data_IF_895876236570
#
_entry.id   IF_895876236570
#
_cell.length_a   1.000
_cell.length_b   1.000
_cell.length_c   1.000
_cell.angle_alpha   90.00
_cell.angle_beta   90.00
_cell.angle_gamma   90.00
#
_symmetry.space_group_name_H-M   'P 1'
#
loop_
_entity.id
_entity.type
_entity.pdbx_description
1 polymer ?
#
# COMPACT_ATOMS: atom_id res chain seq x y z
N UNK A 1 -2.90 -2.09 16.50
CA UNK A 1 -1.96 -3.44 17.33
C UNK A 1 -0.83 -3.61 16.19
N UNK A 2 0.09 -4.18 16.29
CA UNK A 2 1.41 -4.59 15.22
C UNK A 2 0.77 -5.89 14.80
N UNK A 3 1.14 -6.19 13.16
CA UNK A 3 0.56 -7.11 12.51
C UNK A 3 1.29 -8.50 13.42
N UNK A 4 2.32 -8.13 13.49
CA UNK A 4 3.26 -9.37 14.38
C UNK A 4 2.12 -9.94 15.91
N UNK A 5 1.78 -8.94 16.56
CA UNK A 5 0.87 -9.08 17.48
C UNK A 5 -0.23 -9.87 17.53
N UNK A 6 -0.47 -9.89 16.27
CA UNK A 6 -2.00 -10.65 15.83
C UNK A 6 -1.55 -11.54 15.15
N UNK A 7 -0.74 -11.74 13.95
CA UNK A 7 0.07 -12.79 13.05
C UNK A 7 1.24 -13.18 13.34
N UNK A 8 1.54 -14.55 13.70
CA UNK A 8 2.72 -14.68 14.27
C UNK A 8 3.27 -14.91 13.09
N UNK A 9 2.32 -15.53 12.01
CA UNK A 9 2.95 -16.06 10.52
C UNK A 9 2.17 -15.65 8.89
N UNK A 10 2.90 -15.74 7.98
CA UNK A 10 2.20 -14.83 6.92
C UNK A 10 2.78 -15.81 6.15
N UNK A 11 1.96 -15.74 4.56
CA UNK A 11 1.60 -16.68 3.60
C UNK A 11 1.98 -16.18 2.99
N UNK A 12 2.57 -16.35 1.91
CA UNK A 12 3.18 -15.70 0.49
C UNK A 12 2.69 -16.70 -0.79
N UNK A 13 1.86 -17.10 -1.27
CA UNK A 13 1.63 -17.73 -2.19
C UNK A 13 2.39 -17.55 -3.61
N UNK A 14 3.05 -18.25 -4.05
CA UNK A 14 3.23 -18.60 -5.52
C UNK A 14 4.17 -19.43 -6.20
N UNK A 15 4.42 -19.88 -7.48
CA UNK A 15 4.50 -20.32 -8.78
C UNK A 15 6.15 -21.06 -8.18
N UNK A 16 6.33 -22.54 -9.25
CA UNK A 16 7.78 -22.78 -8.70
C UNK A 16 8.97 -21.54 -9.21
N UNK A 17 8.75 -20.62 -10.19
CA UNK A 17 9.82 -19.87 -10.77
C UNK A 17 9.46 -18.53 -9.39
N UNK A 18 8.42 -18.14 -9.09
CA UNK A 18 8.72 -17.36 -7.93
C UNK A 18 9.49 -17.69 -6.92
N UNK A 19 9.29 -19.55 -6.24
CA UNK A 19 9.92 -19.77 -5.31
C UNK A 19 10.94 -19.71 -5.68
N UNK A 20 11.86 -20.31 -6.94
CA UNK A 20 13.41 -20.26 -6.82
C UNK A 20 14.04 -18.81 -6.99
N UNK A 21 13.31 -18.10 -7.20
CA UNK A 21 13.61 -16.52 -7.58
C UNK A 21 14.04 -16.12 -6.16
N UNK A 22 12.47 -16.31 -4.97
CA UNK A 22 13.00 -15.78 -3.71
C UNK A 22 14.02 -16.92 -3.23
N UNK A 23 14.17 -17.18 -2.94
CA UNK A 23 14.99 -18.27 -1.98
C UNK A 23 16.89 -18.22 -3.16
N UNK A 24 17.35 -17.75 -4.24
CA UNK A 24 18.13 -17.72 -4.74
C UNK A 24 18.88 -16.15 -4.68
N UNK A 25 17.57 -15.62 -4.94
CA UNK A 25 18.18 -14.29 -4.29
C UNK A 25 18.26 -13.61 -3.26
N UNK A 26 17.47 -14.07 -2.50
CA UNK A 26 17.24 -13.94 -0.84
C UNK A 26 16.20 -12.43 -0.51
N UNK A 27 15.43 -12.28 -1.67
CA UNK A 27 14.72 -10.73 -1.90
C UNK A 27 13.08 -11.44 -1.85
N UNK A 28 12.40 -10.46 -1.68
CA UNK A 28 10.80 -10.82 -2.40
C UNK A 28 10.57 -9.29 -3.38
N UNK A 29 9.90 -9.45 -4.30
CA UNK A 29 9.64 -8.80 -5.66
C UNK A 29 8.44 -7.87 -5.41
N UNK A 30 8.22 -6.39 -5.02
CA UNK A 30 7.23 -5.49 -4.92
C UNK A 30 6.63 -4.96 -5.76
N UNK A 31 5.89 -5.30 -6.27
CA UNK A 31 5.24 -4.97 -7.77
C UNK A 31 4.70 -3.40 -7.36
N UNK A 32 4.68 -2.55 -8.91
CA UNK A 32 4.46 -1.24 -8.76
C UNK A 32 2.52 -1.65 -8.65
N UNK A 33 1.64 -0.89 -7.67
CA UNK A 33 1.12 -0.57 -7.70
C UNK A 33 0.00 -0.73 -9.04
N UNK A 34 0.39 -0.23 -10.28
CA UNK A 34 -0.70 0.01 -11.45
C UNK A 34 -0.66 -1.53 -12.01
N UNK A 35 0.60 -2.27 -11.74
CA UNK A 35 0.16 -3.39 -12.68
C UNK A 35 -0.36 -4.42 -11.36
N UNK A 36 -0.63 -4.88 -10.39
CA UNK A 36 -1.26 -5.51 -9.85
C UNK A 36 -2.73 -5.92 -10.08
N UNK A 37 -3.06 -7.13 -10.49
CA UNK A 37 -4.30 -7.73 -10.64
C UNK A 37 -5.58 -6.60 -10.35
N UNK A 38 -5.66 -5.93 -9.12
CA UNK A 38 -6.29 -5.03 -8.62
C UNK A 38 -6.51 -3.86 -8.56
N UNK A 39 -5.87 -3.53 -9.58
CA UNK A 39 -5.44 -1.97 -9.68
C UNK A 39 -6.84 -0.90 -9.58
N UNK A 40 -8.14 -1.69 -9.92
CA UNK A 40 -9.21 -1.32 -9.77
C UNK A 40 -9.73 -0.57 -7.97
N UNK A 41 -9.33 -1.11 -7.44
CA UNK A 41 -8.84 -0.70 -5.79
C UNK A 41 -8.42 0.04 -5.26
N UNK A 42 -7.21 0.79 -5.63
CA UNK A 42 -6.75 2.09 -5.39
C UNK A 42 -8.24 3.20 -5.85
N UNK A 43 -9.04 3.04 -6.46
CA UNK A 43 -9.74 4.28 -6.93
C UNK A 43 -11.32 3.98 -5.87
N UNK A 44 -11.40 2.70 -5.20
CA UNK A 44 -12.57 2.40 -4.11
C UNK A 44 -12.10 3.48 -3.35
N UNK A 45 -11.51 3.59 -2.91
CA UNK A 45 -10.98 5.00 -1.63
C UNK A 45 -11.41 6.16 -2.11
N UNK A 46 -11.18 6.50 -3.35
CA UNK A 46 -11.94 7.81 -4.24
C UNK A 46 -13.35 8.07 -3.34
N UNK A 47 -14.29 7.39 -3.68
CA UNK A 47 -14.92 7.41 -3.30
C UNK A 47 -15.59 7.57 -1.54
N UNK A 48 -15.04 6.74 -1.16
CA UNK A 48 -15.01 7.15 0.41
C UNK A 48 -14.58 8.50 0.95
N UNK A 49 -13.26 8.57 0.32
CA UNK A 49 -12.50 10.16 0.87
C UNK A 49 -13.59 11.46 0.32
N UNK A 50 -14.63 11.19 -1.07
CA UNK A 50 -15.12 12.34 -1.35
C UNK A 50 -16.26 12.61 -0.02
N UNK A 51 -17.02 11.16 0.17
CA UNK A 51 -17.90 11.09 1.65
C UNK A 51 -17.33 11.36 3.15
N UNK A 52 -16.17 11.47 2.77
CA UNK A 52 -15.71 12.10 4.21
C UNK A 52 -15.46 13.73 3.79
N UNK A 53 -14.97 13.93 2.38
CA UNK A 53 -14.05 15.52 2.60
C UNK A 53 -15.58 16.26 2.36
N UNK A 54 -16.48 16.16 1.43
CA UNK A 54 -17.41 16.75 1.06
C UNK A 54 -18.00 17.69 2.43
N UNK A 55 -18.26 17.51 3.68
CA UNK A 55 -18.76 18.18 4.62
C UNK A 55 -17.71 18.86 5.47
N UNK A 56 -16.43 18.51 5.11
CA UNK A 56 -15.33 19.62 5.71
C UNK A 56 -15.44 20.52 4.71
N UNK A 57 -15.01 20.20 3.11
CA UNK A 57 -15.58 21.59 2.13
C UNK A 57 -15.92 22.46 2.29
N UNK A 58 -17.66 21.99 2.46
CA UNK A 58 -18.54 22.43 2.65
C UNK A 58 -18.79 23.64 4.06
N UNK A 59 -18.45 22.95 4.80
CA UNK A 59 -18.23 24.25 6.27
C UNK A 59 -16.95 24.95 6.06
N UNK A 60 -15.94 24.49 5.43
CA UNK A 60 -14.83 25.94 5.15
C UNK A 60 -14.80 26.73 4.28
N UNK A 61 -15.64 26.04 3.28
CA UNK A 61 -16.09 26.88 2.00
C UNK A 61 -17.31 28.58 2.74
N UNK A 62 -18.24 27.86 3.51
CA UNK A 62 -19.54 28.67 4.17
C UNK A 62 -18.51 29.59 5.08
N UNK A 63 -17.38 28.97 5.91
CA UNK A 63 -16.55 29.97 6.76
C UNK A 63 -15.91 30.66 5.90
N UNK A 64 -15.42 30.93 4.97
CA UNK A 64 -14.54 31.62 4.03
C UNK A 64 -15.43 32.72 3.23
N UNK A 65 -16.71 32.16 2.88
CA UNK A 65 -17.98 33.06 2.32
C UNK A 65 -18.07 34.01 3.76
N UNK A 66 -18.77 33.78 4.35
CA UNK A 66 -18.75 34.62 5.76
C UNK A 66 -18.08 35.42 5.99
N UNK A 67 -16.60 35.19 6.15
CA UNK A 67 -15.85 36.12 6.41
C UNK A 67 -15.08 37.30 5.05
N UNK A 68 -15.59 36.92 4.32
CA UNK A 68 -15.91 37.67 2.72
C UNK A 68 -16.62 38.30 2.17
N UNK A 69 -17.19 39.58 2.53
CA UNK A 69 -18.28 40.15 1.86
C UNK A 69 -18.35 40.12 0.55
N UNK A 70 -17.48 40.78 -0.34
CA UNK A 70 -17.00 40.46 -1.69
C UNK A 70 -17.64 38.97 -1.88
N UNK A 71 -16.95 38.17 -1.35
CA UNK A 71 -16.92 37.06 -1.91
C UNK A 71 -18.83 36.84 -1.57
N UNK A 72 -19.49 37.10 -0.74
CA UNK A 72 -20.79 36.77 -0.48
C UNK A 72 -22.17 37.13 -2.04
N UNK A 73 -21.17 38.12 -2.38
CA UNK A 73 -22.17 38.23 -3.18
C UNK A 73 -21.71 37.57 -5.07
N UNK A 74 -20.50 37.14 -4.86
CA UNK A 74 -20.17 35.92 -5.93
C UNK A 74 -20.49 34.54 -5.57
N UNK A 75 -20.77 34.33 -4.75
CA UNK A 75 -21.13 33.13 -4.11
C UNK A 75 -23.06 33.41 -4.31
N UNK A 76 -23.55 34.20 -3.81
CA UNK A 76 -25.14 34.41 -4.46
C UNK A 76 -25.51 34.03 -5.72
N UNK A 77 -24.02 35.18 -6.84
CA UNK A 77 -24.92 34.27 -7.68
C UNK A 77 -24.51 33.12 -8.03
N UNK A 78 -23.88 32.41 -7.95
CA UNK A 78 -23.20 30.55 -7.96
C UNK A 78 -24.58 30.14 -7.25
N UNK A 79 -24.95 30.77 -6.55
CA UNK A 79 -26.10 29.60 -5.93
C UNK A 79 -27.72 29.75 -6.42
N UNK A 80 -27.76 31.02 -7.54
CA UNK A 80 -28.94 31.66 -8.00
C UNK A 80 -28.33 30.06 -9.49
N UNK A 81 -27.41 30.22 -10.07
CA UNK A 81 -26.89 29.91 -11.07
C UNK A 81 -26.69 27.87 -11.12
N UNK A 82 -26.20 27.60 -10.28
CA UNK A 82 -25.43 26.40 -10.38
C UNK A 82 -25.78 25.23 -8.73
N UNK A 83 -26.30 26.24 -7.57
CA UNK A 83 -26.41 25.84 -6.41
C UNK A 83 -25.32 25.56 -5.54
N UNK A 84 -25.20 25.77 -4.48
CA UNK A 84 -24.14 26.36 -3.87
C UNK A 84 -23.37 24.51 -3.19
N UNK A 85 -24.22 23.78 -3.33
CA UNK A 85 -23.86 22.27 -3.28
C UNK A 85 -23.34 21.67 -4.48
N UNK A 86 -23.48 22.25 -5.97
CA UNK A 86 -22.79 21.94 -6.75
C UNK A 86 -20.94 22.23 -7.25
N UNK A 87 -20.76 23.22 -6.07
CA UNK A 87 -19.58 24.36 -6.21
C UNK A 87 -18.76 22.96 -5.12
N UNK A 88 -19.74 22.75 -4.01
CA UNK A 88 -18.97 22.29 -2.79
C UNK A 88 -18.28 20.68 -3.88
N UNK A 89 -19.22 20.27 -4.35
CA UNK A 89 -18.89 18.71 -5.28
C UNK A 89 -17.94 18.82 -6.08
N UNK A 90 -17.92 19.81 -6.92
CA UNK A 90 -16.60 20.11 -7.87
C UNK A 90 -15.15 20.82 -6.94
N UNK A 91 -15.23 21.34 -5.90
CA UNK A 91 -14.34 21.49 -5.06
C UNK A 91 -13.79 20.03 -4.34
N UNK A 92 -14.83 19.16 -3.60
CA UNK A 92 -14.12 18.19 -3.35
C UNK A 92 -13.77 17.18 -3.92
N UNK A 93 -14.17 17.13 -5.38
CA UNK A 93 -13.85 16.19 -6.33
C UNK A 93 -12.50 16.48 -6.94
N UNK A 94 -12.33 17.65 -7.11
CA UNK A 94 -10.78 18.68 -7.14
C UNK A 94 -10.02 18.49 -6.40
N UNK A 95 -10.43 18.54 -5.25
CA UNK A 95 -9.38 17.69 -4.30
C UNK A 95 -8.67 16.59 -3.89
N UNK A 96 -9.91 16.01 -3.73
CA UNK A 96 -9.77 14.55 -4.02
C UNK A 96 -8.44 14.10 -5.17
N UNK A 97 -9.06 14.64 -6.65
CA UNK A 97 -8.12 14.00 -7.43
C UNK A 97 -6.74 14.93 -7.45
N UNK A 98 -6.17 16.00 -6.83
CA UNK A 98 -5.22 16.42 -5.97
C UNK A 98 -4.49 15.84 -5.61
N UNK A 99 -5.40 15.19 -4.29
CA UNK A 99 -5.12 13.97 -3.54
C UNK A 99 -4.12 13.05 -4.56
N UNK A 100 -4.67 12.23 -5.10
CA UNK A 100 -4.46 11.41 -5.96
C UNK A 100 -2.98 11.92 -6.84
N UNK A 101 -3.53 12.85 -7.44
CA UNK A 101 -2.07 13.71 -8.07
C UNK A 101 -0.78 13.17 -7.33
N UNK A 102 -1.02 13.77 -6.53
CA UNK A 102 0.53 14.10 -5.40
C UNK A 102 1.28 12.47 -5.24
N UNK A 103 0.37 11.19 -5.39
CA UNK A 103 1.14 10.57 -5.46
C UNK A 103 2.13 10.06 -6.95
N UNK A 104 3.67 9.57 -6.44
CA UNK A 104 4.46 9.45 -7.17
C UNK A 104 4.50 9.01 -8.34
N UNK A 105 4.29 8.53 -10.00
CA UNK A 105 4.29 8.25 -10.40
C UNK A 105 4.79 6.34 -10.43
N UNK A 106 5.78 6.69 -9.58
CA UNK A 106 6.94 5.65 -9.31
C UNK A 106 6.51 4.85 -8.20
N UNK A 107 5.56 4.73 -7.52
CA UNK A 107 4.92 4.16 -6.68
C UNK A 107 3.52 4.01 -5.78
N UNK A 108 3.28 3.00 -4.97
CA UNK A 108 3.94 2.27 -3.95
C UNK A 108 4.15 1.01 -5.22
N UNK A 109 5.13 0.26 -4.32
CA UNK A 109 5.26 -0.89 -4.54
C UNK A 109 4.76 -1.81 -3.57
N UNK A 110 4.21 -2.94 -3.85
CA UNK A 110 3.19 -3.81 -3.36
C UNK A 110 3.93 -5.06 -3.30
N UNK A 111 4.07 -6.08 -1.91
CA UNK A 111 4.16 -7.47 -1.39
C UNK A 111 3.20 -7.88 -0.87
N UNK A 112 2.11 -8.93 -0.92
CA UNK A 112 0.98 -9.53 -0.47
C UNK A 112 1.13 -10.67 0.24
N UNK A 113 0.57 -10.72 1.22
CA UNK A 113 0.64 -12.01 1.86
C UNK A 113 -0.84 -12.13 2.70
N UNK A 114 -1.05 -13.79 3.15
CA UNK A 114 -2.40 -13.98 3.73
C UNK A 114 -2.01 -13.98 5.05
N UNK A 115 -2.50 -13.56 6.08
CA UNK A 115 -2.43 -13.46 7.81
C UNK A 115 -2.80 -14.98 8.05
N UNK A 116 -2.41 -15.45 9.41
CA UNK A 116 -2.49 -16.73 9.86
C UNK A 116 -4.53 -16.90 10.01
N UNK A 117 -5.02 -17.94 10.01
CA UNK A 117 -6.49 -18.43 9.58
C UNK A 117 -6.41 -18.91 10.91
N UNK A 118 -7.74 -18.65 11.86
CA UNK A 118 -8.18 -19.24 13.01
C UNK A 118 -8.53 -20.97 12.47
N UNK A 119 -8.42 -21.48 11.52
CA UNK A 119 -8.43 -22.33 11.04
C UNK A 119 -7.11 -22.97 11.03
N UNK A 120 -6.62 -23.95 11.68
CA UNK A 120 -5.39 -24.95 11.88
C UNK A 120 -5.01 -25.63 10.54
N UNK A 121 -6.25 -26.15 9.65
CA UNK A 121 -6.24 -27.10 8.19
C UNK A 121 -5.68 -25.76 7.38
N UNK A 122 -5.89 -25.19 7.27
CA UNK A 122 -5.94 -23.87 6.04
C UNK A 122 -4.22 -23.24 6.54
N UNK A 123 -3.88 -22.99 7.63
CA UNK A 123 -2.99 -23.09 8.41
C UNK A 123 -1.66 -23.85 8.07
N UNK A 124 -1.87 -25.47 7.83
CA UNK A 124 -1.43 -26.76 7.88
C UNK A 124 -1.17 -26.62 5.78
N UNK A 125 -2.67 -26.74 5.73
CA UNK A 125 -2.47 -27.25 3.57
C UNK A 125 -2.58 -25.72 3.15
N UNK A 126 -2.87 -24.56 3.58
CA UNK A 126 -2.85 -23.41 2.97
C UNK A 126 -4.01 -23.51 1.46
N UNK A 127 -4.64 -22.27 1.66
CA UNK A 127 -5.81 -21.93 1.58
C UNK A 127 -6.34 -21.94 -0.22
N UNK A 128 -7.27 -22.57 -0.09
CA UNK A 128 -7.97 -23.02 -1.74
C UNK A 128 -7.96 -22.11 -2.45
N UNK A 129 -8.28 -21.05 -2.59
CA UNK A 129 -8.74 -19.44 -3.75
C UNK A 129 -6.91 -18.64 -3.72
N UNK A 130 -6.38 -19.12 -3.09
CA UNK A 130 -5.33 -18.48 -3.24
C UNK A 130 -4.02 -19.62 -3.94
N UNK A 131 -4.55 -20.69 -3.55
CA UNK A 131 -3.89 -22.02 -4.87
C UNK A 131 -4.13 -21.80 -6.36
N UNK A 132 -5.71 -21.52 -6.16
CA UNK A 132 -6.28 -20.70 -7.80
C UNK A 132 -5.76 -19.83 -8.15
N UNK A 133 -5.84 -18.81 -6.99
CA UNK A 133 -4.80 -17.15 -7.62
C UNK A 133 -3.58 -16.99 -8.07
N UNK A 134 -2.81 -17.91 -7.49
CA UNK A 134 -1.40 -17.66 -7.43
C UNK A 134 -0.44 -18.42 -7.52
N UNK A 135 -1.07 -20.07 -7.22
CA UNK A 135 -0.47 -21.54 -7.00
C UNK A 135 -0.25 -21.61 -8.27
N UNK A 136 -0.86 -21.12 -9.58
CA UNK A 136 -1.07 -21.85 -10.93
C UNK A 136 -0.07 -23.66 -11.10
N UNK A 137 -0.63 -24.76 -11.75
CA UNK A 137 -0.01 -25.84 -11.11
C UNK A 137 0.51 -26.36 -10.16
N UNK A 138 -0.44 -25.84 -9.04
CA UNK A 138 -0.31 -26.48 -7.33
C UNK A 138 0.36 -25.68 -7.07
N UNK A 139 1.35 -24.85 -7.22
CA UNK A 139 2.23 -24.01 -6.53
C UNK A 139 2.98 -24.26 -5.07
N UNK A 140 3.37 -23.08 -4.81
CA UNK A 140 4.15 -23.23 -3.29
C UNK A 140 3.28 -21.93 -2.20
N UNK A 141 3.53 -22.34 -1.06
CA UNK A 141 3.06 -21.06 -0.13
C UNK A 141 4.40 -20.91 1.04
N UNK A 142 4.76 -20.10 1.44
CA UNK A 142 6.20 -19.38 1.67
C UNK A 142 5.38 -19.30 3.07
N UNK A 143 5.63 -20.09 4.25
CA UNK A 143 5.63 -19.25 5.52
C UNK A 143 6.77 -18.61 6.52
N UNK A 144 6.61 -17.38 6.55
CA UNK A 144 7.25 -16.42 7.24
C UNK A 144 7.13 -15.86 8.27
N UNK A 145 8.20 -16.07 9.63
CA UNK A 145 7.90 -14.84 10.74
C UNK A 145 7.68 -13.73 10.46
N UNK A 146 6.38 -13.16 11.14
CA UNK A 146 6.11 -11.87 11.29
C UNK A 146 7.02 -10.69 11.71
N UNK A 147 7.66 -11.53 13.00
CA UNK A 147 8.11 -10.60 13.80
C UNK A 147 9.99 -10.29 13.00
N UNK A 148 10.38 -11.49 12.69
CA UNK A 148 11.77 -11.46 11.83
C UNK A 148 11.32 -10.37 10.96
N UNK A 149 10.26 -10.82 10.05
CA UNK A 149 10.14 -9.62 8.14
C UNK A 149 9.72 -8.72 8.88
N UNK A 150 8.84 -7.96 10.32
CA UNK A 150 9.17 -6.74 10.96
C UNK A 150 10.69 -6.01 11.23
N UNK A 151 11.18 -6.82 11.64
CA UNK A 151 12.62 -6.35 11.94
C UNK A 151 13.58 -6.04 10.74
N UNK A 152 13.92 -7.27 9.61
CA UNK A 152 13.75 -6.65 8.33
C UNK A 152 13.69 -5.68 7.55
N UNK A 153 11.92 -5.54 7.72
CA UNK A 153 11.49 -4.03 7.35
C UNK A 153 12.59 -2.81 7.90
N UNK A 154 12.66 -2.36 9.20
CA UNK A 154 13.13 -1.59 9.72
C UNK A 154 14.95 -1.29 9.15
N UNK A 155 15.63 -2.84 9.10
CA UNK A 155 16.94 -2.45 8.55
C UNK A 155 16.78 -2.52 7.24
N UNK A 156 16.02 -2.83 6.18
CA UNK A 156 15.81 -1.90 5.36
C UNK A 156 15.38 -0.57 4.82
N UNK A 157 14.54 -0.25 5.44
CA UNK A 157 14.54 1.41 5.64
C UNK A 157 15.43 1.94 6.25
N UNK A 158 16.66 1.59 7.34
CA UNK A 158 17.58 2.28 8.08
C UNK A 158 18.37 2.50 6.90
N UNK A 159 18.64 1.26 5.85
CA UNK A 159 19.76 1.09 5.02
C UNK A 159 19.84 1.81 3.45
N UNK A 160 17.98 2.04 3.04
CA UNK A 160 18.00 2.75 1.29
C UNK A 160 16.99 3.72 1.61
N UNK A 161 17.06 4.45 0.59
CA UNK A 161 15.73 5.82 0.82
C UNK A 161 14.35 5.30 0.43
N UNK A 162 13.82 5.15 1.44
CA UNK A 162 12.42 5.60 1.32
C UNK A 162 11.51 6.69 2.06
N UNK A 163 10.72 7.00 1.34
CA UNK A 163 9.67 8.39 1.83
C UNK A 163 8.79 7.34 3.49
N UNK A 164 8.36 5.82 2.20
CA UNK A 164 7.73 5.37 4.20
C UNK A 164 7.67 3.78 3.14
N UNK A 165 7.72 2.83 4.04
CA UNK A 165 7.46 1.23 3.83
C UNK A 165 7.01 1.23 4.91
N UNK A 166 5.69 0.48 4.93
CA UNK A 166 4.82 -0.33 6.35
C UNK A 166 4.54 -1.94 5.74
N UNK A 167 4.86 -2.50 6.88
CA UNK A 167 3.60 -4.01 6.89
C UNK A 167 2.77 -3.45 7.81
N UNK A 168 1.61 -3.77 7.16
CA UNK A 168 0.26 -3.54 7.33
C UNK A 168 -1.10 -4.65 6.47
N UNK A 169 -2.24 -4.83 7.83
CA UNK A 169 -3.30 -5.24 7.06
C UNK A 169 -4.32 -4.38 6.43
N UNK A 170 -4.50 -5.34 5.09
CA UNK A 170 -5.65 -4.35 4.07
C UNK A 170 -7.09 -4.19 5.01
N UNK A 171 -7.54 -3.48 4.63
CA UNK A 171 -8.89 -2.74 5.52
C UNK A 171 -10.12 -2.89 4.05
N UNK A 172 -11.11 -3.52 4.20
CA UNK A 172 -11.57 -3.85 3.62
C UNK A 172 -13.48 -3.19 3.56
N UNK A 173 -13.80 -2.63 2.28
CA UNK A 173 -14.72 -1.76 2.01
C UNK A 173 -15.70 -2.20 2.95
N UNK A 174 -16.22 -3.01 3.55
CA UNK A 174 -17.47 -3.18 4.14
C UNK A 174 -16.90 -3.00 5.85
N UNK A 175 -15.91 -2.70 6.21
CA UNK A 175 -15.22 -2.84 7.80
C UNK A 175 -15.01 -1.51 8.16
N UNK A 176 -16.40 -0.92 8.57
CA UNK A 176 -16.64 0.20 8.92
C UNK A 176 -16.07 0.73 10.33
N UNK A 177 -16.08 -0.34 11.30
CA UNK A 177 -15.37 -0.42 12.28
C UNK A 177 -13.81 0.07 12.29
N UNK A 178 -13.36 -0.80 11.44
CA UNK A 178 -11.50 -0.71 11.07
C UNK A 178 -11.66 0.35 10.74
N UNK A 179 -12.35 0.99 9.47
CA UNK A 179 -11.39 1.70 8.98
C UNK A 179 -11.79 3.56 9.87
N UNK A 180 -12.64 3.53 10.62
CA UNK A 180 -12.64 4.60 11.91
C UNK A 180 -11.23 4.21 12.71
N UNK A 181 -10.64 2.76 13.26
CA UNK A 181 -9.81 2.91 13.64
C UNK A 181 -8.58 2.88 13.24
N UNK A 182 -8.83 2.48 11.97
CA UNK A 182 -7.14 2.59 10.88
C UNK A 182 -6.52 4.17 10.54
N UNK A 183 -7.88 4.39 9.46
CA UNK A 183 -7.73 5.02 8.36
C UNK A 183 -8.33 6.52 8.59
N UNK A 184 -9.26 6.83 9.44
CA UNK A 184 -9.63 8.19 10.39
C UNK A 184 -9.02 8.99 11.41
N UNK A 185 -7.57 8.13 11.73
CA UNK A 185 -6.95 8.86 12.86
C UNK A 185 -6.03 9.84 11.72
N UNK A 186 -5.55 8.59 10.73
CA UNK A 186 -4.49 8.95 9.68
C UNK A 186 -5.08 10.00 8.55
N UNK A 187 -6.33 9.87 8.18
CA UNK A 187 -7.07 10.82 7.52
C UNK A 187 -7.36 12.02 8.24
N UNK A 188 -7.11 12.01 9.56
CA UNK A 188 -7.53 13.52 10.72
C UNK A 188 -6.50 14.36 10.01
N UNK A 189 -5.50 14.01 9.69
CA UNK A 189 -4.14 15.15 9.06
C UNK A 189 -4.32 15.41 7.33
N UNK A 190 -5.58 14.69 7.04
CA UNK A 190 -6.24 15.29 5.87
C UNK A 190 -6.88 16.33 6.03
N UNK A 191 -7.97 16.74 7.10
CA UNK A 191 -8.94 17.55 7.68
C UNK A 191 -8.02 19.04 7.12
N UNK A 192 -7.07 18.82 8.18
CA UNK A 192 -6.01 20.09 8.02
C UNK A 192 -5.34 20.22 6.70
N UNK A 193 -5.64 19.90 6.09
CA UNK A 193 -4.99 20.01 4.04
C UNK A 193 -5.86 20.38 3.50
N UNK A 194 -7.13 19.74 3.83
CA UNK A 194 -8.27 20.24 2.94
C UNK A 194 -8.74 22.16 3.57
N UNK A 195 -8.28 22.23 4.67
CA UNK A 195 -8.81 23.27 5.43
C UNK A 195 -7.20 24.44 4.42
N UNK A 196 -6.61 24.07 4.22
CA UNK A 196 -5.13 24.57 3.83
C UNK A 196 -5.56 25.13 2.34
N UNK A 197 -6.13 24.08 1.61
CA UNK A 197 -6.34 24.14 -0.29
C UNK A 197 -7.49 24.91 -0.29
N UNK A 198 -8.39 25.05 0.71
CA UNK A 198 -9.43 25.86 0.15
C UNK A 198 -9.08 27.18 0.64
N UNK A 199 -8.30 27.60 1.98
CA UNK A 199 -7.54 28.79 1.85
C UNK A 199 -6.74 28.68 0.30
N UNK A 200 -5.83 28.22 0.17
CA UNK A 200 -4.83 27.99 -1.02
C UNK A 200 -5.98 28.95 -2.50
N UNK A 201 -7.23 28.03 -2.60
CA UNK A 201 -7.91 28.24 -3.72
C UNK A 201 -8.58 29.77 -3.64
N UNK A 202 -9.05 30.04 -2.18
CA UNK A 202 -9.95 31.39 -2.00
C UNK A 202 -8.71 32.87 -2.09
N UNK A 203 -7.53 32.28 -1.38
CA UNK A 203 -6.36 33.29 -1.26
C UNK A 203 -5.72 33.66 -2.20
N UNK A 204 -5.60 32.57 -3.14
CA UNK A 204 -4.29 32.60 -4.06
C UNK A 204 -2.93 32.75 -3.43
N UNK A 205 -2.95 32.09 -2.16
CA UNK A 205 -1.55 32.31 -1.53
C UNK A 205 -1.39 30.52 -1.57
N UNK A 206 0.28 30.82 -1.43
CA UNK A 206 0.11 28.74 -0.43
C UNK A 206 0.65 28.93 0.84
N UNK A 207 -0.94 28.59 1.35
CA UNK A 207 -0.66 28.22 2.70
C UNK A 207 0.49 27.07 3.02
N UNK A 208 1.44 27.44 4.21
CA UNK A 208 2.70 27.03 4.56
C UNK A 208 2.33 25.86 5.55
N UNK A 209 1.40 25.34 5.37
CA UNK A 209 0.20 23.58 6.02
C UNK A 209 0.36 22.81 4.75
N UNK A 210 -0.13 23.59 3.57
CA UNK A 210 0.02 23.19 2.09
C UNK A 210 1.78 23.07 1.73
N UNK A 211 2.55 23.32 2.46
CA UNK A 211 4.11 23.29 2.21
C UNK A 211 4.61 21.78 3.46
N UNK A 212 3.57 21.40 4.21
CA UNK A 212 4.25 20.29 5.30
C UNK A 212 3.66 18.85 4.52
N UNK A 213 3.38 18.51 3.64
CA UNK A 213 2.85 17.73 3.51
C UNK A 213 3.36 15.83 3.60
N UNK A 214 4.42 15.94 3.71
CA UNK A 214 5.41 14.63 3.91
C UNK A 214 4.08 13.97 4.79
N UNK A 215 3.67 13.61 5.84
CA UNK A 215 2.66 13.34 6.80
C UNK A 215 1.69 12.94 6.17
N UNK A 216 0.70 14.04 5.56
CA UNK A 216 0.02 13.92 5.02
C UNK A 216 -0.48 12.79 3.75
N UNK A 217 0.87 13.06 3.17
CA UNK A 217 1.05 12.62 1.89
C UNK A 217 1.08 10.95 2.29
N UNK A 218 1.93 10.60 3.24
CA UNK A 218 2.32 9.49 3.88
C UNK A 218 1.28 8.23 3.84
N UNK A 219 0.46 9.13 4.94
CA UNK A 219 -0.82 8.75 5.31
C UNK A 219 -2.09 8.35 4.57
N UNK A 220 -2.50 9.40 3.73
CA UNK A 220 -2.69 8.98 2.02
C UNK A 220 -2.46 7.92 1.66
N UNK A 221 -1.45 7.86 1.49
CA UNK A 221 -0.62 6.55 -0.19
C UNK A 221 -0.90 5.02 0.94
N UNK A 222 -0.63 5.14 1.91
CA UNK A 222 -1.10 4.21 2.91
C UNK A 222 -2.35 3.46 2.98
N UNK A 223 -3.43 4.54 3.25
CA UNK A 223 -4.54 4.39 2.80
C UNK A 223 -4.98 3.58 1.76
N UNK A 224 -4.52 4.17 0.98
CA UNK A 224 -4.82 3.72 -0.55
C UNK A 224 -4.48 2.68 -1.46
N UNK A 225 -3.20 2.59 -0.70
CA UNK A 225 -2.43 0.76 -0.96
C UNK A 225 -3.26 -0.22 -0.19
N UNK A 226 -4.03 0.11 0.67
CA UNK A 226 -4.60 -1.26 1.91
C UNK A 226 -6.14 -0.82 2.17
N UNK A 227 -6.42 -0.51 1.21
CA UNK A 227 -7.96 0.13 0.95
C UNK A 227 -8.27 -1.40 0.26
N UNK A 228 -9.13 -2.39 0.00
CA UNK A 228 -9.89 -3.45 -0.72
C UNK A 228 -11.65 -3.58 -0.52
N UNK A 229 -12.07 -3.88 -1.76
CA UNK A 229 -13.48 -4.67 -2.27
C UNK A 229 -13.34 -5.95 -0.94
N UNK A 230 -14.63 -5.60 -0.62
CA UNK A 230 -15.33 -6.39 0.62
C UNK A 230 -14.93 -8.03 -0.12
N UNK A 231 -15.24 -8.25 -1.20
CA UNK A 231 -15.50 -9.14 -2.07
C UNK A 231 -14.42 -10.37 -1.66
N UNK A 232 -13.01 -9.30 -1.42
CA UNK A 232 -12.03 -10.42 -1.18
C UNK A 232 -11.31 -10.31 0.37
N UNK A 233 -12.39 -10.53 1.11
CA UNK A 233 -12.47 -10.48 2.57
C UNK A 233 -11.43 -11.84 3.46
N UNK A 234 -12.01 -12.65 2.10
CA UNK A 234 -10.92 -14.31 2.56
C UNK A 234 -9.98 -14.33 2.89
N UNK A 235 -9.00 -13.26 1.86
CA UNK A 235 -7.73 -13.67 1.41
C UNK A 235 -6.97 -13.22 2.76
N UNK A 236 -7.65 -12.45 3.88
CA UNK A 236 -7.52 -12.08 4.95
C UNK A 236 -6.03 -11.04 4.64
N UNK A 237 -5.34 -10.47 4.06
CA UNK A 237 -4.46 -10.15 3.56
C UNK A 237 -3.69 -8.97 4.15
N UNK A 238 -2.54 -9.05 3.86
CA UNK A 238 -1.28 -8.35 4.58
C UNK A 238 -0.43 -7.59 3.75
N UNK A 239 -0.26 -6.79 3.44
CA UNK A 239 0.83 -5.78 2.64
C UNK A 239 2.13 -5.32 3.35
N UNK A 240 3.26 -5.86 2.34
CA UNK A 240 4.44 -4.63 2.27
C UNK A 240 3.98 -3.42 1.20
N UNK A 241 3.79 -2.17 1.67
CA UNK A 241 3.49 -0.92 0.90
C UNK A 241 4.96 -0.40 1.02
N UNK A 242 5.81 -0.07 0.07
CA UNK A 242 7.19 0.54 -0.23
C UNK A 242 7.31 1.67 -1.42
N UNK A 243 7.16 2.89 -0.95
CA UNK A 243 7.36 4.29 -1.01
C UNK A 243 8.81 4.30 -1.06
N UNK A 244 9.78 4.29 -2.31
CA UNK A 244 11.18 4.70 -2.16
C UNK A 244 10.99 6.00 -2.57
N UNK A 245 12.05 6.45 -2.29
CA UNK A 245 12.39 8.00 -2.74
C UNK A 245 13.02 8.39 -3.86
N UNK A 246 12.37 9.32 -4.53
CA UNK A 246 13.23 9.62 -5.34
C UNK A 246 14.06 11.29 -5.29
N UNK A 247 15.14 11.41 -5.71
CA UNK A 247 15.82 12.38 -5.24
C UNK A 247 16.07 13.49 -6.77
N UNK A 248 15.62 14.83 -6.05
CA UNK A 248 15.51 15.64 -7.30
C UNK A 248 17.51 16.61 -7.09
N UNK A 249 18.16 16.44 -8.18
CA UNK A 249 19.53 16.45 -7.82
C UNK A 249 19.80 17.87 -7.53
N UNK A 250 18.84 18.88 -7.16
CA UNK A 250 18.35 19.98 -6.65
C UNK A 250 18.17 19.69 -5.07
N UNK A 251 18.49 19.24 -4.72
CA UNK A 251 17.99 19.41 -3.19
C UNK A 251 19.40 19.67 -1.94
N UNK A 252 20.26 20.10 -2.98
CA UNK A 252 21.67 20.81 -1.92
C UNK A 252 21.95 19.92 -0.73
N UNK A 253 21.83 18.60 -0.95
CA UNK A 253 22.14 18.18 -0.09
C UNK A 253 23.41 17.42 -0.22
N UNK A 254 24.57 17.42 0.80
CA UNK A 254 25.66 16.30 0.96
C UNK A 254 25.63 15.00 0.60
N UNK A 255 26.13 14.95 -0.60
CA UNK A 255 25.62 13.26 -0.90
C UNK A 255 26.12 12.32 -0.34
N UNK A 256 27.39 12.55 0.91
CA UNK A 256 27.96 11.39 1.79
C UNK A 256 26.94 11.21 2.46
N UNK A 257 25.83 11.86 3.49
CA UNK A 257 25.18 11.59 4.56
C UNK A 257 23.61 11.27 3.82
N UNK A 258 23.42 10.90 2.17
CA UNK A 258 22.26 10.38 2.11
C UNK A 258 22.21 8.98 1.80
N UNK A 259 21.18 8.20 2.30
CA UNK A 259 20.99 6.89 1.96
C UNK A 259 20.40 6.62 0.51
N UNK A 260 21.73 5.40 -0.22
CA UNK A 260 21.35 4.79 -1.41
C UNK A 260 20.01 4.71 -1.80
N UNK A 261 19.22 5.43 -3.06
CA UNK A 261 18.22 5.17 -4.15
C UNK A 261 17.83 3.43 -3.78
N UNK A 262 16.22 3.10 -3.70
CA UNK A 262 16.09 1.73 -3.96
C UNK A 262 15.88 1.71 -5.83
N UNK A 263 16.80 0.63 -5.81
CA UNK A 263 17.12 0.20 -7.48
C UNK A 263 15.76 -0.40 -7.20
N UNK A 264 14.70 0.44 -9.05
CA UNK A 264 13.68 -0.25 -9.81
C UNK A 264 13.95 -1.21 -11.02
N UNK A 265 13.68 -2.21 -10.80
CA UNK A 265 14.00 -3.26 -11.56
C UNK A 265 12.78 -3.49 -12.52
N UNK A 266 12.78 -3.90 -14.01
CA UNK A 266 11.84 -4.59 -15.04
C UNK A 266 11.93 -5.71 -14.82
N UNK A 267 10.25 -6.63 -15.08
CA UNK A 267 9.92 -7.91 -15.55
C UNK A 267 9.32 -7.92 -16.92
N UNK A 268 9.29 -8.70 -17.53
CA UNK A 268 8.26 -9.24 -18.89
C UNK A 268 7.63 -9.95 -18.15
N UNK A 269 6.12 -9.10 -18.28
CA UNK A 269 4.33 -10.08 -17.95
C UNK A 269 3.27 -10.44 -18.71
N UNK A 270 3.18 -11.21 -19.71
CA UNK A 270 2.21 -11.32 -20.59
C UNK A 270 2.36 -9.69 -21.81
N UNK A 271 3.85 -9.60 -22.07
CA UNK A 271 4.22 -8.71 -23.18
C UNK A 271 4.48 -7.53 -22.32
N UNK A 272 4.25 -7.16 -21.80
CA UNK A 272 4.34 -5.80 -20.91
C UNK A 272 5.59 -5.74 -19.56
N UNK A 273 6.13 -4.82 -19.73
CA UNK A 273 7.44 -4.09 -18.72
C UNK A 273 6.40 -4.02 -17.61
N UNK A 274 6.84 -4.69 -16.28
CA UNK A 274 6.46 -4.75 -15.33
C UNK A 274 7.40 -4.01 -14.19
N UNK A 275 7.33 -2.56 -13.53
CA UNK A 275 8.30 -2.76 -12.77
C UNK A 275 8.25 -3.14 -11.21
N UNK A 276 9.29 -3.22 -10.13
CA UNK A 276 9.07 -4.26 -8.86
C UNK A 276 10.49 -3.62 -8.86
N UNK A 277 10.50 -3.53 -7.46
CA UNK A 277 11.69 -3.54 -6.38
C UNK A 277 11.83 -4.84 -5.54
N UNK A 278 13.25 -5.17 -5.89
CA UNK A 278 14.05 -6.51 -4.84
C UNK A 278 14.04 -6.30 -3.55
N UNK A 279 12.65 -6.59 -2.52
CA UNK A 279 12.84 -6.25 -0.73
C UNK A 279 14.13 -6.65 -0.01
N UNK A 280 15.01 -6.64 0.93
CA UNK A 280 15.59 -6.97 1.56
C UNK A 280 17.00 -7.59 0.91
N UNK A 281 17.15 -7.70 -1.08
CA UNK A 281 18.38 -8.01 -1.54
C UNK A 281 19.98 -7.30 -0.82
N UNK A 282 19.49 -6.18 -0.54
CA UNK A 282 21.02 -5.67 0.10
C UNK A 282 21.33 -5.96 1.02
N UNK A 283 20.46 -6.43 2.62
CA UNK A 283 20.57 -6.58 4.04
C UNK A 283 21.64 -8.07 3.88
N UNK A 284 21.96 -8.81 3.05
CA UNK A 284 22.70 -10.01 2.98
C UNK A 284 22.68 -10.85 3.97
N UNK A 285 21.34 -11.22 4.13
CA UNK A 285 20.57 -11.72 5.26
C UNK A 285 19.56 -13.05 4.49
N UNK A 286 19.67 -14.15 5.25
CA UNK A 286 18.09 -15.17 4.69
C UNK A 286 17.35 -14.61 4.86
N UNK A 287 16.13 -14.53 4.16
CA UNK A 287 14.59 -14.33 4.49
C UNK A 287 14.28 -15.36 5.90
N UNK A 288 13.07 -14.79 6.58
CA UNK A 288 12.59 -15.50 7.79
C UNK A 288 11.65 -15.89 7.37
N UNK A 289 11.93 -17.11 6.68
CA UNK A 289 10.91 -18.52 6.03
C UNK A 289 11.14 -19.34 7.17
N UNK A 290 10.05 -19.75 7.34
CA UNK A 290 10.07 -21.45 8.14
C UNK A 290 9.61 -22.39 8.06
N UNK A 291 8.83 -22.35 7.06
CA UNK A 291 8.41 -23.63 5.90
C UNK A 291 7.85 -23.27 4.61
N UNK A 292 8.01 -24.57 3.58
CA UNK A 292 7.37 -24.16 2.62
C UNK A 292 6.31 -24.97 2.57
N UNK A 293 5.41 -24.73 2.06
CA UNK A 293 4.37 -25.48 1.80
C UNK A 293 3.37 -25.95 0.54
N UNK A 294 3.87 -27.24 0.30
CA UNK A 294 3.41 -27.50 -1.62
C UNK A 294 2.16 -28.34 -1.62
N UNK A 295 1.33 -27.05 -2.55
CA UNK A 295 0.23 -27.03 -2.98
C UNK A 295 -0.30 -28.20 -3.86
N UNK A 296 -1.98 -28.22 -3.80
CA UNK A 296 -2.18 -29.75 -4.21
C UNK A 296 -2.07 -30.05 -5.54
N UNK A 297 -1.28 -30.67 -6.23
CA UNK A 297 -1.24 -31.56 -7.28
C UNK A 297 -0.90 -32.93 -7.19
N UNK A 298 -1.20 -33.51 -8.40
CA UNK A 298 -1.04 -34.80 -8.70
C UNK A 298 0.40 -35.50 -8.39
N UNK A 299 1.68 -34.55 -8.96
CA UNK A 299 2.91 -35.49 -8.82
C UNK A 299 3.56 -34.67 -7.07
N UNK A 300 2.85 -34.22 -6.40
CA UNK A 300 2.92 -33.22 -5.19
C UNK A 300 4.42 -34.34 -4.47
N UNK A 301 4.53 -35.59 -4.24
CA UNK A 301 5.70 -36.25 -3.56
C UNK A 301 7.15 -36.20 -4.27
N UNK A 302 6.68 -36.30 -5.68
CA UNK A 302 7.99 -35.52 -6.45
C UNK A 302 8.70 -33.81 -6.36
N UNK A 303 7.38 -33.42 -6.11
CA UNK A 303 7.87 -31.55 -6.27
C UNK A 303 8.14 -31.26 -4.22
N UNK A 304 7.77 -32.18 -3.66
CA UNK A 304 8.00 -32.24 -1.81
C UNK A 304 9.79 -32.92 -2.06
N UNK A 305 10.06 -33.81 -2.63
CA UNK A 305 11.67 -34.38 -3.03
C UNK A 305 12.39 -33.67 -3.84
N UNK A 306 12.09 -32.75 -4.96
CA UNK A 306 12.73 -31.75 -5.06
C UNK A 306 13.28 -30.39 -4.68
N UNK A 307 11.41 -29.86 -3.94
CA UNK A 307 12.08 -28.72 -2.74
C UNK A 307 13.51 -29.64 -2.06
N UNK A 308 13.50 -30.55 -1.14
CA UNK A 308 14.04 -30.68 0.04
C UNK A 308 15.12 -30.67 -0.79
N UNK A 309 15.70 -31.40 -1.74
CA UNK A 309 16.96 -30.75 -2.49
C UNK A 309 17.60 -29.96 -2.51
N UNK A 310 17.02 -28.40 -2.83
CA UNK A 310 16.65 -27.23 -3.22
C UNK A 310 17.12 -26.80 -2.00
N UNK A 311 16.52 -26.90 -1.06
CA UNK A 311 16.80 -26.58 0.09
C UNK A 311 17.77 -27.29 1.33
N UNK A 312 18.55 -28.25 1.00
CA UNK A 312 19.54 -29.02 1.75
C UNK A 312 20.71 -27.90 1.79
N UNK A 313 20.53 -28.12 3.29
CA UNK A 313 21.81 -26.86 4.62
C UNK A 313 20.86 -25.82 5.02
N UNK A 314 19.74 -25.43 4.62
CA UNK A 314 18.90 -24.79 5.06
C UNK A 314 17.77 -25.37 6.16
N UNK A 315 17.36 -24.55 7.08
CA UNK A 315 16.61 -24.35 8.49
C UNK A 315 15.24 -24.73 7.79
N UNK A 316 15.08 -24.01 6.92
CA UNK A 316 13.49 -23.87 5.87
C UNK A 316 12.76 -25.47 6.02
N UNK A 317 12.25 -25.76 6.62
CA UNK A 317 11.21 -26.91 6.67
C UNK A 317 10.27 -27.50 5.48
N UNK A 318 9.97 -28.62 4.92
CA UNK A 318 9.30 -28.54 3.79
C UNK A 318 7.75 -29.58 4.34
#
# INVERSE_FOLDING_TARGET
MKVSERYKRLYHYTTWGGLVGIIENRCLWATHHRFLNDYSETLLLKDKLIELAKPIVQEESRKFVDGHPDQRRIMKIIETSSGFDAVVDHNTDVLVRGMYATVPSDGPYITSFCGESKDEYINANGMLSQWRGYGQDGGFALVFDTQRMGCMLVKEYERLAYSHIELDRVVYSNDEERFKEEFEPRLSNLRGFIEGMIRCIHEGALDPMVQNHENAFRDFASCMSRYKHRGFKEENEVRICAFPAIRDEKDGLDKDQLKPEKERTFRTKNGEQVPYIELFKTLDQDLPIERIIVGPHQNKEARVSALRVMLHGTSIKV
#
